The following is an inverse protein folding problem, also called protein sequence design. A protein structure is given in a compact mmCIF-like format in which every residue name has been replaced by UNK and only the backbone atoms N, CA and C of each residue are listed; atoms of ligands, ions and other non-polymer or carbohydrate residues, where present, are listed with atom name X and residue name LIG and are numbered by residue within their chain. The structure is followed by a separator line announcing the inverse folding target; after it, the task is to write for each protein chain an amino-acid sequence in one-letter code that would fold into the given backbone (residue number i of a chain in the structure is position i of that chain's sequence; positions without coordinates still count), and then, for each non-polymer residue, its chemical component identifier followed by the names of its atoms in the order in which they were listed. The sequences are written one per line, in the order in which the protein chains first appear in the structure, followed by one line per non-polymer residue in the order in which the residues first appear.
data_IF_669775299223
#
_entry.id   IF_669775299223
#
_cell.length_a   1.000
_cell.length_b   1.000
_cell.length_c   1.000
_cell.angle_alpha   90.00
_cell.angle_beta   90.00
_cell.angle_gamma   90.00
#
_symmetry.space_group_name_H-M   'P 1'
#
loop_
_entity.id
_entity.type
_entity.pdbx_description
1 polymer ?
#
# COMPACT_ATOMS: atom_id res chain seq x y z
N UNK A 1 20.35 -7.22 -26.18
CA UNK A 1 20.37 -7.08 -24.68
C UNK A 1 20.80 -6.06 -23.78
N UNK A 2 19.76 -5.06 -23.75
CA UNK A 2 19.65 -4.06 -22.80
C UNK A 2 19.51 -4.06 -21.41
N UNK A 3 20.87 -3.98 -20.80
CA UNK A 3 21.06 -4.30 -19.48
C UNK A 3 20.28 -3.37 -19.23
N UNK A 4 19.75 -3.77 -17.72
CA UNK A 4 18.58 -3.75 -16.76
C UNK A 4 19.86 -2.70 -16.14
N UNK A 5 19.46 -1.25 -15.93
CA UNK A 5 20.41 -0.75 -14.88
C UNK A 5 19.41 -1.41 -13.82
N UNK A 6 19.91 -2.00 -12.77
CA UNK A 6 19.97 -1.98 -11.42
C UNK A 6 20.37 -0.34 -10.59
N UNK A 7 19.20 0.42 -10.37
CA UNK A 7 19.07 1.42 -9.99
C UNK A 7 18.45 1.37 -8.89
N UNK A 8 19.54 1.15 -7.24
CA UNK A 8 18.87 0.98 -5.98
C UNK A 8 17.75 1.61 -5.78
N UNK A 9 17.17 0.62 -5.03
CA UNK A 9 15.80 1.23 -4.51
C UNK A 9 14.55 1.65 -5.75
N UNK A 10 15.03 0.92 -7.30
CA UNK A 10 14.03 1.34 -8.17
C UNK A 10 12.88 -0.47 -8.57
N UNK A 11 14.43 -1.55 -7.57
CA UNK A 11 13.51 -3.03 -7.50
C UNK A 11 12.99 -3.15 -6.52
N UNK A 12 11.73 -4.08 -7.07
CA UNK A 12 11.13 -4.58 -5.65
C UNK A 12 11.58 -6.40 -5.60
N UNK A 13 12.33 -6.52 -4.29
CA UNK A 13 12.30 -7.92 -4.33
C UNK A 13 11.55 -9.18 -3.28
N UNK A 14 11.31 -9.83 -3.57
CA UNK A 14 10.97 -11.16 -2.57
C UNK A 14 11.45 -10.72 -1.31
N UNK A 15 12.88 -11.44 -1.36
CA UNK A 15 13.34 -11.72 -0.15
C UNK A 15 13.41 -10.40 0.65
N UNK A 16 13.28 -9.10 0.16
CA UNK A 16 13.29 -7.91 0.91
C UNK A 16 12.26 -7.71 1.64
N UNK A 17 11.33 -7.52 0.90
CA UNK A 17 9.88 -7.72 1.25
C UNK A 17 9.46 -8.77 2.49
N UNK A 18 9.77 -10.23 2.42
CA UNK A 18 9.67 -11.19 3.17
C UNK A 18 10.50 -10.80 4.59
N UNK A 19 11.87 -10.14 4.25
CA UNK A 19 12.52 -9.46 5.63
C UNK A 19 12.22 -8.87 6.31
N UNK A 20 11.02 -7.52 5.81
CA UNK A 20 10.28 -7.05 6.55
C UNK A 20 9.38 -7.20 7.99
N UNK A 21 9.17 -8.60 8.12
CA UNK A 21 8.55 -9.60 9.00
C UNK A 21 8.94 -8.98 10.32
N UNK A 22 10.21 -9.20 10.39
CA UNK A 22 11.09 -8.62 11.39
C UNK A 22 10.75 -7.49 11.89
N UNK A 23 11.26 -6.63 10.95
CA UNK A 23 10.64 -5.09 11.46
C UNK A 23 9.15 -4.63 11.66
N UNK A 24 7.86 -5.24 11.29
CA UNK A 24 6.95 -5.93 11.67
C UNK A 24 6.71 -6.03 13.09
N UNK A 25 7.36 -6.75 13.26
CA UNK A 25 7.77 -7.60 15.01
C UNK A 25 8.11 -6.60 16.09
N UNK A 26 9.02 -6.16 15.47
CA UNK A 26 9.83 -5.18 16.52
C UNK A 26 9.26 -3.50 16.48
N UNK A 27 8.93 -3.41 15.28
CA UNK A 27 8.35 -1.88 15.08
C UNK A 27 6.88 -1.47 15.12
N UNK A 28 5.72 -2.23 15.43
CA UNK A 28 4.59 -2.34 15.57
C UNK A 28 4.49 -2.82 16.73
N UNK A 29 3.38 -2.03 17.22
CA UNK A 29 2.38 -2.95 18.74
C UNK A 29 1.05 -3.45 18.09
N UNK A 30 0.67 -4.66 19.09
CA UNK A 30 -0.22 -4.81 19.01
C UNK A 30 -1.24 -4.45 18.64
N UNK A 31 -2.54 -4.54 16.80
CA UNK A 31 -3.47 -3.97 17.17
C UNK A 31 -4.36 -4.54 18.36
N UNK A 32 -5.23 -3.67 19.32
CA UNK A 32 -5.89 -3.59 20.31
C UNK A 32 -6.83 -5.20 20.04
N UNK A 33 -6.64 -5.86 21.08
CA UNK A 33 -7.36 -6.98 21.24
C UNK A 33 -9.20 -6.85 20.54
N UNK A 34 -9.48 -7.82 19.47
CA UNK A 34 -10.44 -7.76 18.83
C UNK A 34 -9.96 -6.97 16.97
N UNK A 35 -8.57 -7.32 17.17
CA UNK A 35 -8.18 -6.60 15.97
C UNK A 35 -8.69 -7.26 14.06
N UNK A 36 -9.13 -6.39 13.57
CA UNK A 36 -9.47 -6.41 12.34
C UNK A 36 -9.51 -7.69 11.28
N UNK A 37 -10.77 -8.04 10.80
CA UNK A 37 -11.07 -9.30 10.40
C UNK A 37 -9.91 -9.74 9.46
N UNK A 38 -9.81 -8.76 8.66
CA UNK A 38 -8.13 -8.70 7.83
C UNK A 38 -8.07 -7.14 7.16
N UNK A 39 -7.23 -7.24 6.46
CA UNK A 39 -6.58 -6.17 5.54
C UNK A 39 -7.11 -6.69 4.12
N UNK A 40 -7.68 -5.20 3.38
CA UNK A 40 -7.39 -5.24 1.82
C UNK A 40 -6.39 -4.47 1.48
N UNK A 41 -4.72 -4.66 1.15
CA UNK A 41 -3.86 -4.07 0.39
C UNK A 41 -4.33 -3.16 -0.96
N UNK A 42 -3.92 -1.55 -1.17
CA UNK A 42 -4.11 -1.57 -2.08
C UNK A 42 -2.75 -0.71 -2.92
N UNK A 43 -1.81 -1.04 -3.93
CA UNK A 43 -0.37 -1.08 -4.23
C UNK A 43 -0.59 0.21 -5.24
N UNK A 44 -0.08 1.03 -5.56
CA UNK A 44 -0.11 2.05 -7.01
C UNK A 44 0.64 1.58 -7.24
N UNK A 45 1.00 1.33 -8.60
CA UNK A 45 2.38 1.30 -9.77
C UNK A 45 2.34 1.75 -11.02
N UNK A 46 1.17 2.67 -10.60
CA UNK A 46 1.19 3.44 -12.23
C UNK A 46 2.08 4.50 -12.29
N UNK A 47 2.10 5.20 -13.84
CA UNK A 47 3.67 5.92 -13.72
C UNK A 47 4.07 6.76 -13.34
N UNK A 48 3.32 7.51 -12.54
CA UNK A 48 3.37 8.71 -11.43
C UNK A 48 4.14 8.12 -9.99
N UNK A 49 3.83 6.60 -10.04
CA UNK A 49 4.43 6.16 -8.84
C UNK A 49 5.86 5.33 -9.34
N UNK A 50 6.56 5.15 -10.62
CA UNK A 50 7.28 4.83 -10.59
C UNK A 50 8.50 5.72 -11.11
N UNK A 51 8.46 6.72 -10.20
CA UNK A 51 9.65 7.59 -9.77
C UNK A 51 10.53 7.95 -8.75
N UNK A 52 11.32 8.59 -7.89
CA UNK A 52 12.20 8.50 -6.83
C UNK A 52 13.19 9.52 -6.90
N UNK A 53 13.37 9.80 -5.21
CA UNK A 53 14.78 11.04 -5.71
C UNK A 53 15.83 10.68 -4.92
N UNK A 54 15.52 9.64 -3.63
CA UNK A 54 17.39 9.80 -2.80
C UNK A 54 16.87 8.10 -2.88
N UNK A 55 16.29 7.62 -2.49
CA UNK A 55 16.60 5.89 -1.59
C UNK A 55 15.45 5.07 -2.42
N UNK A 56 14.31 5.40 -2.87
CA UNK A 56 13.56 4.22 -3.35
C UNK A 56 12.37 4.63 -4.56
N UNK A 57 11.66 4.11 -5.25
CA UNK A 57 10.63 5.04 -5.79
C UNK A 57 9.66 4.85 -5.34
N UNK A 58 8.70 6.13 -5.51
CA UNK A 58 7.35 5.79 -4.56
C UNK A 58 6.77 4.03 -4.29
N UNK A 59 6.67 3.88 -5.79
CA UNK A 59 6.03 2.26 -5.89
C UNK A 59 6.88 1.34 -4.41
N UNK A 60 7.89 1.34 -4.58
CA UNK A 60 9.03 0.66 -4.12
C UNK A 60 8.59 1.22 -2.73
N UNK A 61 8.65 2.32 -1.69
CA UNK A 61 7.90 2.76 -0.77
C UNK A 61 6.73 2.38 -0.68
N UNK A 62 6.01 2.58 -1.14
CA UNK A 62 4.52 1.89 -0.74
C UNK A 62 4.35 0.50 -0.71
N UNK A 63 4.97 -0.35 -1.26
CA UNK A 63 5.48 -2.01 -1.56
C UNK A 63 5.50 -2.52 0.09
N UNK A 64 6.56 -1.38 0.08
CA UNK A 64 7.63 -2.22 1.57
C UNK A 64 6.82 -1.71 2.81
N UNK A 65 6.00 -0.21 2.56
CA UNK A 65 4.81 0.36 4.13
C UNK A 65 3.59 -1.08 3.93
N UNK A 66 3.18 -1.16 2.99
CA UNK A 66 1.84 -2.38 2.48
C UNK A 66 2.24 -3.31 3.18
N UNK A 67 3.85 -4.15 2.91
CA UNK A 67 3.92 -5.00 3.50
C UNK A 67 4.88 -5.05 5.23
N UNK A 68 5.10 -4.19 5.54
CA UNK A 68 5.21 -4.00 7.06
C UNK A 68 3.53 -4.06 8.14
N UNK A 69 2.49 -3.41 7.12
CA UNK A 69 1.42 -3.76 7.44
C UNK A 69 0.32 -5.06 7.23
N UNK A 70 0.78 -6.00 6.31
CA UNK A 70 0.29 -6.81 5.95
C UNK A 70 1.04 -8.12 6.83
N UNK A 71 2.26 -8.31 7.13
CA UNK A 71 2.92 -8.81 8.28
C UNK A 71 2.26 -8.37 9.69
N UNK A 72 2.44 -7.20 9.67
CA UNK A 72 1.29 -6.96 11.30
C UNK A 72 0.08 -7.81 11.41
N UNK A 73 -0.53 -7.37 10.23
CA UNK A 73 -1.92 -8.35 10.08
C UNK A 73 -1.94 -9.33 10.14
N UNK A 74 -1.16 -10.19 9.58
CA UNK A 74 -0.86 -11.72 9.87
C UNK A 74 -0.69 -12.39 10.70
N UNK A 75 0.41 -11.39 11.61
CA UNK A 75 0.63 -11.77 13.36
C UNK A 75 -0.09 -11.54 13.99
N UNK A 76 -1.32 -11.05 13.68
CA UNK A 76 -2.56 -10.53 14.57
C UNK A 76 -3.44 -12.00 14.38
N UNK A 77 -3.32 -12.59 13.85
CA UNK A 77 -3.95 -13.53 12.87
C UNK A 77 -5.29 -13.48 11.93
N UNK A 78 -4.98 -12.14 11.60
CA UNK A 78 -5.71 -11.69 10.55
C UNK A 78 -5.75 -12.63 8.93
N UNK A 79 -6.61 -12.28 8.08
CA UNK A 79 -6.07 -12.64 6.46
C UNK A 79 -5.82 -11.19 6.16
N UNK A 80 -5.11 -11.34 4.77
CA UNK A 80 -4.53 -10.25 4.06
C UNK A 80 -4.85 -10.56 2.24
N UNK A 81 -5.18 -9.10 1.61
CA UNK A 81 -5.04 -9.52 0.26
C UNK A 81 -4.87 -8.33 -0.23
N UNK A 82 -4.23 -8.25 -1.63
CA UNK A 82 -3.97 -7.24 -2.67
C UNK A 82 -4.41 -7.12 -3.64
N UNK A 83 -4.85 -5.70 -3.97
CA UNK A 83 -5.42 -5.13 -4.84
C UNK A 83 -3.90 -3.98 -5.63
N UNK A 84 -3.19 -4.74 -6.94
CA UNK A 84 -2.01 -3.60 -7.02
C UNK A 84 -2.62 -3.17 -8.53
N UNK A 85 -2.48 -1.74 -8.68
CA UNK A 85 -2.98 -0.71 -10.16
C UNK A 85 -1.87 -0.32 -10.27
N UNK A 86 -2.22 -0.56 -11.74
CA UNK A 86 -1.17 0.02 -12.54
C UNK A 86 -1.37 0.35 -13.95
N UNK A 87 -1.13 0.68 -15.32
CA UNK A 87 -1.18 0.94 -16.89
C UNK A 87 -2.19 0.34 -17.11
N UNK A 88 -2.24 -0.99 -16.69
CA UNK A 88 -2.62 -2.12 -17.45
C UNK A 88 -3.71 -3.38 -16.44
N UNK A 89 -4.18 -4.18 -16.54
CA UNK A 89 -4.98 -5.05 -15.42
C UNK A 89 -4.23 -4.93 -14.54
N UNK A 90 -5.11 -4.90 -13.51
CA UNK A 90 -4.67 -4.43 -12.21
C UNK A 90 -3.86 -6.28 -11.73
N UNK A 91 -3.11 -6.60 -10.62
CA UNK A 91 -3.01 -8.02 -10.13
C UNK A 91 -3.56 -8.15 -8.76
N UNK A 92 -4.02 -9.13 -8.80
CA UNK A 92 -5.33 -9.41 -7.42
C UNK A 92 -4.46 -10.53 -6.96
N UNK A 93 -5.03 -10.54 -5.63
CA UNK A 93 -4.26 -11.87 -4.79
C UNK A 93 -5.67 -12.02 -3.65
N UNK A 94 -6.24 -13.04 -3.78
CA UNK A 94 -7.31 -13.56 -2.93
C UNK A 94 -6.84 -13.53 -1.39
N UNK A 95 -7.85 -13.02 -0.83
CA UNK A 95 -8.05 -13.32 1.14
C UNK A 95 -7.12 -14.86 0.98
N UNK A 96 -6.39 -14.52 2.01
CA UNK A 96 -5.60 -15.59 2.58
C UNK A 96 -4.67 -15.11 3.86
N UNK A 97 -4.34 -16.43 4.81
CA UNK A 97 -4.32 -15.75 6.34
C UNK A 97 -2.50 -16.17 6.52
N UNK A 98 -2.11 -15.59 7.48
CA UNK A 98 -0.39 -15.83 8.04
C UNK A 98 0.43 -15.82 6.87
N UNK A 99 1.56 -16.32 7.31
CA UNK A 99 2.47 -16.31 6.25
C UNK A 99 2.71 -16.76 4.86
N UNK A 100 1.68 -18.14 4.97
CA UNK A 100 1.15 -18.21 3.50
C UNK A 100 0.79 -16.95 2.69
N UNK A 101 -0.43 -16.26 3.52
CA UNK A 101 -1.23 -15.19 2.91
C UNK A 101 -0.12 -14.14 1.93
N UNK A 102 1.13 -13.77 3.29
CA UNK A 102 1.71 -12.53 3.19
C UNK A 102 2.31 -13.17 1.83
N UNK A 103 2.88 -14.17 1.73
CA UNK A 103 4.08 -14.70 0.72
C UNK A 103 3.13 -14.45 -0.47
N UNK A 104 2.23 -14.60 -0.89
CA UNK A 104 1.12 -14.69 -1.90
C UNK A 104 0.73 -13.19 -2.43
N UNK A 105 1.02 -12.64 -1.51
CA UNK A 105 0.82 -10.73 -1.30
C UNK A 105 2.28 -10.20 -1.74
N UNK A 106 3.24 -10.91 -1.32
CA UNK A 106 4.55 -10.31 -1.69
C UNK A 106 4.84 -10.24 -3.48
N UNK A 107 4.67 -11.80 -3.69
CA UNK A 107 4.32 -12.70 -4.91
C UNK A 107 3.46 -11.24 -5.93
N UNK A 108 2.73 -11.30 -5.20
CA UNK A 108 1.57 -10.12 -6.29
C UNK A 108 1.91 -9.00 -6.20
N UNK A 109 2.97 -8.67 -5.30
CA UNK A 109 3.69 -7.29 -5.07
C UNK A 109 4.55 -6.89 -6.58
N UNK A 110 6.04 -7.77 -6.34
CA UNK A 110 6.70 -7.98 -7.20
C UNK A 110 6.35 -8.15 -8.40
N UNK A 111 5.26 -9.56 -8.94
CA UNK A 111 4.82 -9.40 -10.53
C UNK A 111 4.01 -8.16 -10.76
N UNK A 112 3.07 -7.13 -9.81
CA UNK A 112 2.61 -6.29 -10.90
C UNK A 112 3.85 -4.92 -10.44
N UNK A 113 4.95 -4.79 -9.48
CA UNK A 113 5.73 -3.75 -10.29
C UNK A 113 7.02 -4.56 -11.50
N UNK A 114 7.09 -5.17 -11.64
CA UNK A 114 7.69 -5.72 -13.13
C UNK A 114 6.35 -5.62 -13.84
N UNK A 115 5.48 -5.79 -14.03
CA UNK A 115 5.02 -5.51 -14.57
C UNK A 115 4.51 -3.84 -15.64
N UNK A 116 4.77 -3.00 -14.12
CA UNK A 116 4.38 -1.45 -14.57
C UNK A 116 6.09 -1.53 -15.27
N UNK A 117 6.39 -1.43 -14.41
CA UNK A 117 8.61 -1.78 -14.97
C UNK A 117 8.34 -1.90 -16.84
N UNK A 118 7.97 -3.28 -16.96
CA UNK A 118 8.02 -3.22 -18.00
C UNK A 118 7.12 -2.66 -19.22
N UNK A 119 5.98 -2.13 -18.68
CA UNK A 119 5.34 -1.05 -19.81
C UNK A 119 6.32 0.18 -19.73
N UNK A 120 6.97 0.75 -18.57
CA UNK A 120 7.08 1.84 -18.55
C UNK A 120 8.84 1.72 -19.74
N UNK A 121 9.15 0.71 -19.50
CA UNK A 121 10.61 -0.02 -20.57
C UNK A 121 10.30 0.25 -21.51
N UNK A 122 8.64 0.09 -22.18
CA UNK A 122 7.97 -0.12 -23.38
C UNK A 122 7.69 1.06 -24.31
N UNK A 123 8.35 2.47 -22.93
CA UNK A 123 8.15 3.52 -23.36
C UNK A 123 6.47 4.44 -22.66
N UNK A 124 5.51 3.08 -22.61
CA UNK A 124 3.91 3.59 -21.94
C UNK A 124 4.00 4.19 -20.47
N UNK A 125 4.23 5.84 -20.40
CA UNK A 125 3.81 6.74 -19.50
C UNK A 125 2.69 7.12 -19.26
N UNK A 126 1.58 6.75 -20.14
CA UNK A 126 0.07 7.40 -19.46
C UNK A 126 -0.15 7.16 -18.49
N UNK A 127 -1.22 7.62 -17.56
CA UNK A 127 -1.15 7.48 -16.58
C UNK A 127 -2.42 7.91 -16.18
N UNK A 128 -3.36 6.22 -16.30
CA UNK A 128 -4.78 6.34 -15.99
C UNK A 128 -5.20 6.85 -14.71
N UNK A 129 -6.50 7.32 -14.65
CA UNK A 129 -6.86 8.43 -12.90
C UNK A 129 -7.26 7.23 -12.22
N UNK A 130 -7.02 7.23 -10.80
CA UNK A 130 -7.58 6.29 -9.97
C UNK A 130 -8.81 5.78 -9.69
N UNK A 131 -9.57 7.30 -9.96
CA UNK A 131 -11.11 6.12 -9.51
C UNK A 131 -11.51 5.33 -10.26
N UNK A 132 -11.52 5.31 -11.72
CA UNK A 132 -11.87 3.65 -12.23
C UNK A 132 -11.05 2.29 -11.19
N UNK A 133 -9.92 2.50 -11.51
CA UNK A 133 -8.91 1.33 -11.27
C UNK A 133 -9.60 1.09 -9.54
N UNK A 134 -9.85 1.99 -8.62
CA UNK A 134 -10.51 1.81 -7.47
C UNK A 134 -11.85 0.74 -6.94
N UNK A 135 -12.72 0.74 -8.54
CA UNK A 135 -13.77 -0.10 -8.39
C UNK A 135 -13.70 -1.25 -8.21
N UNK A 136 -12.47 -1.77 -8.92
CA UNK A 136 -11.93 -3.32 -8.30
C UNK A 136 -12.36 -4.09 -6.72
N UNK A 137 -12.35 -2.78 -6.28
CA UNK A 137 -11.97 -3.28 -4.64
C UNK A 137 -13.70 -3.85 -3.94
N UNK A 138 -14.70 -3.17 -5.16
CA UNK A 138 -16.12 -3.81 -4.67
C UNK A 138 -16.19 -5.50 -4.66
N UNK A 139 -15.25 -5.91 -5.40
CA UNK A 139 -15.40 -7.72 -5.18
C UNK A 139 -14.48 -8.21 -4.58
N UNK A 140 -13.22 -7.47 -3.91
CA UNK A 140 -12.23 -8.03 -3.37
C UNK A 140 -12.36 -7.82 -1.32
N UNK A 141 -13.16 -6.20 -1.17
CA UNK A 141 -13.09 -5.59 -0.09
C UNK A 141 -14.40 -6.48 1.07
N UNK A 142 -14.07 -7.06 1.85
CA UNK A 142 -14.95 -7.63 2.94
C UNK A 142 -15.41 -6.44 3.30
N UNK A 143 -17.04 -6.28 4.40
CA UNK A 143 -17.35 -5.28 4.82
C UNK A 143 -16.25 -5.12 6.13
N UNK A 144 -16.54 -4.37 6.61
CA UNK A 144 -15.64 -4.04 7.82
C UNK A 144 -13.98 -4.41 7.94
N UNK A 145 -13.64 -5.17 6.21
CA UNK A 145 -11.98 -4.93 6.57
C UNK A 145 -11.25 -3.82 6.79
N UNK A 146 -9.85 -3.78 7.56
CA UNK A 146 -9.18 -2.69 6.65
C UNK A 146 -9.03 -2.50 5.32
N UNK A 147 -8.98 -1.27 4.71
CA UNK A 147 -8.41 -0.63 3.06
C UNK A 147 -7.66 0.06 3.20
N UNK A 148 -6.61 -0.27 3.15
CA UNK A 148 -5.14 0.53 2.90
C UNK A 148 -4.81 0.83 1.60
N UNK A 149 -4.69 2.01 1.53
CA UNK A 149 -4.61 2.43 -0.16
C UNK A 149 -3.06 3.41 0.03
N UNK A 150 -2.12 3.12 -0.83
CA UNK A 150 -0.91 3.59 -0.45
C UNK A 150 -0.54 4.01 -2.33
N UNK A 151 -0.45 5.44 -2.09
CA UNK A 151 -0.60 5.94 -4.00
C UNK A 151 0.02 7.39 -3.30
N UNK A 152 0.46 7.81 -4.88
CA UNK A 152 0.67 9.37 -4.87
C UNK A 152 -0.36 10.54 -4.98
N UNK A 153 -1.72 10.00 -5.29
CA UNK A 153 -2.76 10.43 -5.77
C UNK A 153 -2.70 11.66 -7.35
N UNK A 154 -1.38 11.56 -7.94
CA UNK A 154 -1.56 12.31 -8.88
C UNK A 154 -2.54 12.91 -10.20
N UNK A 155 -3.19 11.49 -10.07
CA UNK A 155 -3.69 11.42 -11.06
C UNK A 155 -5.68 10.83 -10.84
N UNK A 156 -6.26 11.53 -10.05
CA UNK A 156 -7.06 10.94 -9.21
C UNK A 156 -8.20 10.72 -9.69
N UNK A 157 -8.85 11.20 -10.96
CA UNK A 157 -9.83 11.01 -12.07
C UNK A 157 -11.14 12.16 -11.34
N UNK A 158 -11.97 11.72 -11.87
CA UNK A 158 -13.00 12.57 -11.62
C UNK A 158 -14.01 11.35 -10.84
N UNK A 159 -14.66 12.05 -9.37
CA UNK A 159 -15.54 11.36 -8.34
C UNK A 159 -14.11 11.36 -7.40
N UNK A 160 -13.15 10.91 -7.44
CA UNK A 160 -12.05 10.65 -6.52
C UNK A 160 -12.79 10.33 -4.66
N UNK A 161 -12.97 11.89 -4.75
CA UNK A 161 -13.52 12.43 -3.10
C UNK A 161 -14.70 10.90 -2.69
N UNK A 162 -15.90 11.43 -3.73
CA UNK A 162 -16.99 10.04 -3.45
C UNK A 162 -16.95 9.33 -2.97
N UNK A 163 -15.78 8.31 -3.99
CA UNK A 163 -15.34 7.33 -3.61
C UNK A 163 -14.53 6.56 -2.30
N UNK A 164 -13.67 7.45 -2.05
CA UNK A 164 -12.81 7.72 -1.00
C UNK A 164 -14.04 7.96 -0.11
N UNK A 165 -15.17 8.18 0.23
CA UNK A 165 -16.29 8.97 1.31
C UNK A 165 -16.90 7.68 1.39
N UNK A 166 -17.31 7.00 0.40
CA UNK A 166 -18.09 5.61 0.43
C UNK A 166 -17.52 4.33 0.59
N UNK A 167 -15.87 4.51 0.43
CA UNK A 167 -14.94 3.00 1.04
C UNK A 167 -15.62 3.77 2.17
N UNK A 168 -15.01 4.74 3.27
CA UNK A 168 -14.48 5.10 4.27
C UNK A 168 -16.10 4.55 4.80
N UNK A 169 -17.16 4.57 4.41
CA UNK A 169 -18.17 4.20 5.55
C UNK A 169 -18.10 2.95 5.75
N UNK A 170 -17.68 1.96 5.02
CA UNK A 170 -18.14 0.64 4.63
C UNK A 170 -16.92 -0.09 5.29
N UNK A 171 -15.45 0.67 5.76
CA UNK A 171 -14.38 0.17 5.76
C UNK A 171 -13.61 0.76 6.48
N UNK A 172 -12.74 -0.05 7.41
CA UNK A 172 -11.58 0.62 8.16
C UNK A 172 -10.67 1.41 7.20
N UNK A 173 -10.75 2.64 6.68
CA UNK A 173 -9.95 3.04 5.64
C UNK A 173 -9.03 3.80 5.87
N UNK A 174 -7.87 3.81 5.21
CA UNK A 174 -6.30 4.35 5.66
C UNK A 174 -5.76 4.36 3.93
N UNK A 175 -5.47 5.79 4.09
CA UNK A 175 -5.05 6.50 2.83
C UNK A 175 -3.50 6.71 3.18
N UNK A 176 -2.16 6.33 2.44
CA UNK A 176 -0.76 6.55 2.74
C UNK A 176 -0.47 7.63 1.75
N UNK A 177 -0.57 8.73 1.57
CA UNK A 177 -0.19 9.40 0.00
C UNK A 177 1.45 9.23 0.35
N UNK A 178 2.11 9.01 -0.99
CA UNK A 178 3.60 8.42 -0.83
C UNK A 178 4.04 9.71 -1.88
N UNK A 179 5.43 10.50 -0.82
CA UNK A 179 6.23 11.85 -1.34
C UNK A 179 7.39 11.23 -1.53
N UNK A 180 7.92 11.81 -2.67
CA UNK A 180 9.89 11.98 -2.20
C UNK A 180 10.48 12.51 -1.96
N UNK A 181 9.70 13.46 -0.46
CA UNK A 181 10.39 14.18 0.19
C UNK A 181 9.59 15.58 0.39
N UNK A 182 9.62 16.06 1.32
CA UNK A 182 8.86 17.29 1.57
C UNK A 182 8.13 16.97 3.21
N UNK A 183 7.67 18.24 3.58
CA UNK A 183 7.19 17.74 5.15
C UNK A 183 5.57 17.48 4.48
N UNK A 184 5.17 16.96 5.49
CA UNK A 184 3.41 16.73 5.31
C UNK A 184 2.95 18.03 4.69
N UNK A 185 2.58 18.68 3.98
CA UNK A 185 1.34 19.75 3.30
C UNK A 185 0.59 19.71 4.27
N UNK A 186 -0.22 18.48 4.54
CA UNK A 186 -1.57 18.21 4.97
C UNK A 186 -1.65 17.83 6.56
N UNK A 187 -2.01 18.65 7.41
CA UNK A 187 -2.10 17.53 8.60
C UNK A 187 -3.08 16.67 8.70
N UNK A 188 -2.41 15.63 9.40
CA UNK A 188 -2.95 14.10 9.56
C UNK A 188 -4.46 14.64 9.37
N UNK A 189 -5.32 14.54 8.19
CA UNK A 189 -6.99 14.50 8.54
C UNK A 189 -6.98 12.68 8.76
N UNK A 190 -8.19 13.04 9.22
CA UNK A 190 -8.63 11.50 9.85
C UNK A 190 -8.51 10.35 8.38
N UNK A 191 -7.85 9.28 8.86
CA UNK A 191 -7.44 8.39 7.87
C UNK A 191 -6.26 8.94 6.82
N UNK A 192 -5.86 9.76 6.61
CA UNK A 192 -4.81 10.36 5.32
C UNK A 192 -3.71 10.41 6.44
N UNK A 193 -2.46 9.75 5.47
CA UNK A 193 -1.59 9.64 6.63
C UNK A 193 0.20 10.05 5.39
N UNK A 194 0.92 10.88 5.16
CA UNK A 194 1.95 10.81 4.49
C UNK A 194 3.21 10.03 4.64
N UNK A 195 3.98 9.14 3.56
CA UNK A 195 4.67 8.57 3.55
C UNK A 195 5.80 8.85 2.62
N UNK A 196 6.98 8.85 2.98
CA UNK A 196 8.39 9.73 2.82
C UNK A 196 8.99 8.45 1.77
N UNK A 197 8.82 8.33 0.47
CA UNK A 197 9.80 7.29 0.00
C UNK A 197 11.41 7.08 0.63
N UNK A 198 11.51 9.02 0.66
CA UNK A 198 12.86 8.33 1.42
C UNK A 198 13.65 7.90 2.71
N UNK A 199 12.69 7.77 3.56
CA UNK A 199 12.34 7.15 4.44
C UNK A 199 12.64 6.01 4.12
N UNK A 200 13.44 4.96 5.41
CA UNK A 200 13.89 3.68 5.01
C UNK A 200 12.43 2.68 5.82
N UNK A 201 12.10 1.56 5.57
CA UNK A 201 11.15 0.59 6.15
C UNK A 201 11.26 0.17 7.68
N UNK A 202 11.99 0.29 8.34
CA UNK A 202 12.87 0.38 9.79
C UNK A 202 12.31 2.16 10.94
N UNK A 203 12.87 3.01 9.72
CA UNK A 203 11.80 4.36 10.43
C UNK A 203 10.63 4.59 10.13
N UNK A 204 9.87 3.81 9.15
CA UNK A 204 8.69 4.05 8.30
C UNK A 204 7.86 3.43 9.53
N UNK A 205 8.24 2.26 9.99
CA UNK A 205 7.42 0.78 10.66
C UNK A 205 6.95 1.79 12.39
N UNK A 206 7.38 2.43 13.03
CA UNK A 206 6.99 3.43 14.05
C UNK A 206 6.02 4.08 13.93
N UNK A 207 5.98 5.02 12.81
CA UNK A 207 5.22 6.34 11.75
C UNK A 207 3.96 5.04 11.95
N UNK A 208 3.99 4.51 10.67
CA UNK A 208 2.58 3.57 10.66
C UNK A 208 2.18 3.23 11.55
N UNK A 209 2.85 2.02 12.54
CA UNK A 209 1.97 1.62 13.65
C UNK A 209 1.46 2.56 14.69
N UNK A 210 1.68 4.24 14.79
CA UNK A 210 1.07 5.10 14.86
C UNK A 210 -0.46 5.29 14.19
N UNK A 211 -0.09 5.78 13.11
CA UNK A 211 -0.64 6.06 12.45
C UNK A 211 -2.32 4.86 12.08
N UNK A 212 -1.84 4.10 12.39
CA UNK A 212 -2.91 2.93 11.81
C UNK A 212 -3.81 2.30 13.28
N UNK A 213 -2.94 2.71 14.43
CA UNK A 213 -3.30 2.82 15.62
C UNK A 213 -5.32 3.20 15.53
N UNK A 214 -6.16 2.52 16.16
CA UNK A 214 -7.60 2.76 15.90
C UNK A 214 -7.67 3.53 17.33
N UNK A 215 -7.96 5.16 16.93
CA UNK A 215 -8.92 5.40 18.32
C UNK A 215 -10.07 5.08 18.04
N UNK A 216 -10.42 4.64 19.62
CA UNK A 216 -11.71 3.71 19.76
C UNK A 216 -12.37 4.97 18.64
N UNK A 217 -13.85 4.54 18.40
CA UNK A 217 -14.80 5.62 18.48
C UNK A 217 -15.41 5.88 19.42
N UNK A 218 -15.28 7.17 19.98
CA UNK A 218 -15.91 7.68 21.53
C UNK A 218 -17.25 7.42 20.53
N UNK A 219 -18.04 7.57 21.42
CA UNK A 219 -19.79 6.86 21.31
C UNK A 219 -20.50 7.91 20.61
N UNK A 220 -20.84 7.30 19.32
CA UNK A 220 -21.89 7.90 19.02
C UNK A 220 -22.82 7.54 19.96
N UNK A 221 -22.93 8.26 20.99
CA UNK A 221 -24.46 8.67 21.92
C UNK A 221 -25.42 9.84 21.46
#
# INVERSE_FOLDING_TARGET
MTASLHIPGASLQVCELAALRATAMDGFGPWQTGALPGAVLVADFRPSMLSGQLRAFRSVAAAEALALIGWRVCLDGGWVALLALGAGAPVVVAPSHGDEGMSRVIDGLVRAHDLAEGLALAGQFEDPPLTPALCALDEIAAPGAALVIASGFEMPGAGLAARIEALSRAHHLRLLHVTDGGEPECPPTRGLFALDANLPPEHAAPYLSRALRLVPREGCI
#
